data_IF_402575395664
#
_entry.id   IF_402575395664
#
_cell.length_a   1.000
_cell.length_b   1.000
_cell.length_c   1.000
_cell.angle_alpha   90.00
_cell.angle_beta   90.00
_cell.angle_gamma   90.00
#
_symmetry.space_group_name_H-M   'P 1'
#
loop_
_entity.id
_entity.type
_entity.pdbx_description
1 polymer ?
#
# COMPACT_ATOMS: atom_id res chain seq x y z
N UNK A 1 2.47 8.03 -26.75
CA UNK A 1 3.76 8.19 -25.98
C UNK A 1 3.02 8.69 -24.59
N UNK A 2 3.29 8.53 -23.45
CA UNK A 2 1.98 8.99 -22.58
C UNK A 2 3.58 9.80 -21.62
N UNK A 3 3.68 10.54 -21.25
CA UNK A 3 4.11 12.21 -21.35
C UNK A 3 4.98 12.35 -19.24
N UNK A 4 5.73 12.94 -19.42
CA UNK A 4 5.87 13.13 -18.01
C UNK A 4 3.99 13.75 -16.90
N UNK A 5 3.63 13.45 -15.97
CA UNK A 5 2.85 13.89 -15.31
C UNK A 5 2.24 14.79 -15.00
N UNK A 6 1.21 15.68 -14.84
CA UNK A 6 1.24 17.14 -14.64
C UNK A 6 1.23 17.52 -13.65
N UNK A 7 0.32 16.70 -12.73
CA UNK A 7 0.93 16.82 -11.30
C UNK A 7 0.71 15.66 -10.45
N UNK A 8 2.00 14.70 -9.60
CA UNK A 8 1.83 14.17 -8.57
C UNK A 8 1.01 14.08 -7.34
N UNK A 9 -0.23 14.62 -7.17
CA UNK A 9 -0.41 14.88 -5.87
C UNK A 9 -0.17 13.47 -4.81
N UNK A 10 0.31 12.86 -5.02
CA UNK A 10 0.61 11.38 -4.15
C UNK A 10 -0.49 11.11 -3.45
N UNK A 11 -0.86 9.49 -2.82
CA UNK A 11 -1.45 8.52 -2.03
C UNK A 11 -1.14 7.41 -1.22
N UNK A 12 -1.57 7.65 -0.09
CA UNK A 12 -1.43 6.52 1.12
C UNK A 12 -2.24 5.47 0.70
N UNK A 13 -2.15 4.22 0.55
CA UNK A 13 -2.52 2.85 0.37
C UNK A 13 -2.72 2.37 2.01
N UNK A 14 -3.22 2.22 2.66
CA UNK A 14 -3.92 1.38 4.06
C UNK A 14 -4.15 -0.14 3.61
N UNK A 15 -3.70 -1.18 3.63
CA UNK A 15 -3.92 -3.04 4.01
C UNK A 15 -3.98 -3.28 5.28
N UNK A 16 -5.23 -3.72 5.34
CA UNK A 16 -5.26 -4.60 7.21
C UNK A 16 -5.74 -6.02 7.21
N UNK A 17 -4.94 -6.99 7.75
CA UNK A 17 -5.80 -8.22 7.60
C UNK A 17 -6.03 -8.48 8.84
N UNK A 18 -7.22 -9.03 9.26
CA UNK A 18 -7.69 -8.96 10.40
C UNK A 18 -8.50 -10.36 10.30
N UNK A 19 -8.03 -11.39 11.47
CA UNK A 19 -8.65 -12.64 11.72
C UNK A 19 -9.37 -12.48 12.53
N UNK A 20 -10.68 -12.43 12.10
CA UNK A 20 -11.98 -12.35 13.49
C UNK A 20 -12.19 -13.66 14.28
N UNK A 21 -12.44 -13.35 15.38
CA UNK A 21 -13.20 -14.79 16.18
C UNK A 21 -14.51 -14.94 15.82
N UNK A 22 -14.92 -16.56 15.99
CA UNK A 22 -16.14 -17.03 15.89
C UNK A 22 -17.43 -16.17 16.25
N UNK A 23 -17.03 -15.14 17.25
CA UNK A 23 -17.96 -14.24 17.78
C UNK A 23 -17.61 -12.87 17.77
N UNK A 24 -17.13 -12.76 16.44
CA UNK A 24 -16.51 -11.21 16.54
C UNK A 24 -17.85 -10.52 16.12
N UNK A 25 -18.09 -9.25 16.69
CA UNK A 25 -19.78 -8.54 17.23
C UNK A 25 -19.64 -7.60 15.84
N UNK A 26 -19.16 -8.13 14.50
CA UNK A 26 -19.38 -6.94 13.53
C UNK A 26 -18.13 -5.89 13.59
N UNK A 27 -17.00 -6.08 13.31
CA UNK A 27 -15.80 -5.29 13.53
C UNK A 27 -15.55 -4.73 12.21
N UNK A 28 -15.00 -3.46 12.35
CA UNK A 28 -14.07 -2.54 11.20
C UNK A 28 -12.92 -2.44 11.46
N UNK A 29 -12.54 -1.16 10.80
CA UNK A 29 -11.48 -0.23 10.98
C UNK A 29 -10.92 1.41 11.19
N UNK A 30 -11.05 1.54 12.21
CA UNK A 30 -11.18 3.12 12.34
C UNK A 30 -9.57 3.17 12.05
N UNK A 31 -9.63 4.78 10.96
CA UNK A 31 -8.08 4.67 10.68
C UNK A 31 -7.72 6.34 10.89
N UNK A 32 -6.96 6.75 11.19
CA UNK A 32 -6.34 8.25 11.23
C UNK A 32 -4.87 8.66 10.48
N UNK A 33 -4.54 10.04 10.66
CA UNK A 33 -3.25 10.35 10.29
C UNK A 33 -2.95 11.59 10.02
N UNK A 34 -1.30 11.50 9.66
CA UNK A 34 -0.87 13.07 9.94
C UNK A 34 0.26 12.84 9.19
N UNK A 35 0.46 13.98 7.62
CA UNK A 35 2.03 14.36 7.04
C UNK A 35 2.62 15.19 8.07
N UNK A 36 4.30 14.60 8.11
CA UNK A 36 4.92 15.68 8.58
C UNK A 36 5.66 16.56 7.74
N UNK A 37 5.81 15.66 6.39
CA UNK A 37 6.01 16.69 5.16
C UNK A 37 5.52 17.82 4.66
N UNK A 38 3.84 17.42 4.77
CA UNK A 38 3.31 18.61 4.18
C UNK A 38 2.30 19.70 5.35
N UNK A 39 2.19 18.48 6.46
CA UNK A 39 1.31 19.36 7.95
C UNK A 39 -0.21 18.77 7.26
N UNK A 40 -0.34 17.89 6.59
CA UNK A 40 -1.70 17.44 6.42
C UNK A 40 -2.33 16.40 7.58
N UNK A 41 -4.04 16.61 7.62
CA UNK A 41 -4.33 15.19 8.51
C UNK A 41 -5.00 14.80 8.13
N UNK A 42 -5.17 13.43 8.23
CA UNK A 42 -6.27 12.48 7.39
C UNK A 42 -7.43 12.56 8.66
N UNK A 43 -8.27 12.66 8.70
CA UNK A 43 -9.19 12.49 9.77
C UNK A 43 -10.00 11.47 10.05
N UNK A 44 -10.20 10.85 11.57
CA UNK A 44 -10.38 9.76 11.79
C UNK A 44 -11.99 9.18 11.36
N UNK A 45 -11.86 7.93 10.82
CA UNK A 45 -13.33 7.82 10.78
C UNK A 45 -13.02 5.90 10.57
N UNK A 46 -14.46 5.44 10.66
CA UNK A 46 -14.71 3.89 10.74
C UNK A 46 -15.37 3.28 9.71
N UNK A 47 -14.21 2.35 9.09
CA UNK A 47 -14.67 1.44 7.88
C UNK A 47 -14.85 0.36 7.72
N UNK A 48 -15.86 -0.18 6.99
CA UNK A 48 -15.94 -1.70 7.10
C UNK A 48 -14.88 -2.45 6.44
N UNK A 49 -14.50 -3.60 7.16
CA UNK A 49 -13.63 -4.61 5.93
C UNK A 49 -14.21 -4.72 4.69
N UNK A 50 -13.13 -4.48 3.26
CA UNK A 50 -13.66 -4.13 1.83
C UNK A 50 -13.73 -5.41 1.32
N UNK A 51 -12.93 -6.70 2.15
CA UNK A 51 -13.09 -7.86 1.96
C UNK A 51 -12.61 -8.89 2.49
N UNK A 52 -11.78 -10.49 2.26
CA UNK A 52 -11.64 -11.25 2.42
C UNK A 52 -10.59 -11.91 1.59
N UNK A 53 -9.30 -12.18 2.99
CA UNK A 53 -8.16 -13.54 1.93
C UNK A 53 -8.18 -14.73 2.90
N UNK A 54 -7.23 -15.60 2.51
CA UNK A 54 -7.37 -16.58 3.10
C UNK A 54 -7.04 -17.49 4.43
N UNK A 55 -6.49 -15.74 4.80
CA UNK A 55 -6.34 -15.93 6.45
C UNK A 55 -7.60 -14.85 7.14
N UNK A 56 -8.15 -14.01 6.73
CA UNK A 56 -9.16 -13.71 7.33
C UNK A 56 -10.02 -12.34 6.54
N UNK A 57 -10.69 -11.60 6.99
CA UNK A 57 -11.08 -10.41 6.66
C UNK A 57 -9.83 -8.92 6.66
N UNK A 58 -10.54 -8.71 5.02
CA UNK A 58 -9.00 -7.41 4.47
C UNK A 58 -9.91 -5.76 4.61
N UNK A 59 -8.82 -5.33 5.35
CA UNK A 59 -9.72 -3.72 4.77
C UNK A 59 -8.80 -3.55 4.28
N UNK A 60 -8.51 -3.03 2.85
CA UNK A 60 -7.88 -1.98 1.83
C UNK A 60 -8.81 -0.60 1.29
N UNK A 61 -8.10 0.39 1.41
CA UNK A 61 -7.83 1.49 0.59
C UNK A 61 -7.12 2.36 0.25
N UNK A 62 -7.31 3.01 -0.24
CA UNK A 62 -6.06 4.62 -0.79
C UNK A 62 -6.84 5.77 -0.67
N UNK A 63 -6.28 6.51 0.09
CA UNK A 63 -6.33 8.10 0.69
C UNK A 63 -5.75 9.21 0.02
N UNK A 64 -6.45 10.07 -0.45
CA UNK A 64 -5.55 11.30 -1.18
C UNK A 64 -4.56 11.80 -0.60
N UNK A 65 -3.60 12.22 -0.94
CA UNK A 65 -2.35 12.82 0.28
C UNK A 65 -1.16 11.98 0.69
N UNK A 66 -0.22 12.41 0.81
CA UNK A 66 0.66 11.53 1.72
C UNK A 66 0.56 11.57 2.91
N UNK A 67 0.54 10.47 3.95
CA UNK A 67 0.82 10.22 5.23
C UNK A 67 1.56 9.48 5.37
N UNK A 68 2.81 10.08 6.39
CA UNK A 68 3.56 9.04 7.18
C UNK A 68 3.56 8.90 8.30
N UNK A 69 2.61 9.19 9.07
CA UNK A 69 2.41 8.68 10.36
C UNK A 69 0.94 8.25 10.23
N UNK A 70 0.02 6.97 10.21
CA UNK A 70 -1.11 6.44 10.18
C UNK A 70 -0.85 5.51 11.61
N UNK A 71 -2.48 5.86 11.96
CA UNK A 71 -3.24 5.36 12.98
C UNK A 71 -4.20 4.11 12.62
N UNK A 72 -4.15 3.30 13.82
CA UNK A 72 -5.65 2.38 13.44
C UNK A 72 -6.15 1.43 14.77
N UNK A 73 -7.27 1.45 14.53
CA UNK A 73 -7.84 0.54 15.61
C UNK A 73 -9.11 -0.32 15.36
N UNK A 74 -8.75 -1.49 15.13
CA UNK A 74 -9.98 -2.71 15.20
C UNK A 74 -11.02 -2.31 16.16
N UNK A 75 -12.13 -2.24 15.48
CA UNK A 75 -13.45 -1.63 16.63
C UNK A 75 -14.97 -1.76 15.73
N UNK A 76 -15.61 -1.56 16.92
CA UNK A 76 -16.89 -1.25 16.09
C UNK A 76 -17.39 -0.28 16.03
N UNK A 77 -19.11 0.13 15.43
CA UNK A 77 -18.81 1.27 15.17
C UNK A 77 -19.14 2.21 16.72
N UNK A 78 -19.89 1.17 17.59
CA UNK A 78 -20.12 1.09 19.07
C UNK A 78 -18.67 1.67 19.81
N UNK A 79 -17.52 1.59 20.01
CA UNK A 79 -16.23 1.69 20.31
C UNK A 79 -15.71 0.43 20.59
N UNK A 80 -16.31 -0.21 20.50
CA UNK A 80 -15.80 -1.90 21.21
C UNK A 80 -14.66 -2.25 20.42
N UNK A 81 -13.32 -1.98 21.45
CA UNK A 81 -11.77 -2.34 20.38
C UNK A 81 -11.09 -3.56 20.65
N UNK A 82 -10.83 -3.77 20.04
CA UNK A 82 -10.21 -4.96 19.65
C UNK A 82 -8.82 -4.47 19.88
N UNK A 83 -8.44 -4.90 21.21
CA UNK A 83 -6.77 -3.88 21.60
C UNK A 83 -6.62 -2.48 21.51
N UNK A 84 -5.45 -2.16 21.62
CA UNK A 84 -5.12 -0.36 21.71
C UNK A 84 -5.23 -0.04 20.57
N UNK A 85 -4.77 1.19 20.37
CA UNK A 85 -4.05 2.02 19.72
C UNK A 85 -2.88 2.16 18.94
N UNK A 86 -2.95 1.86 17.68
CA UNK A 86 -1.48 1.42 17.10
C UNK A 86 -1.10 2.24 15.29
N UNK A 87 0.44 2.28 15.39
CA UNK A 87 0.53 3.72 14.51
C UNK A 87 1.39 2.75 13.82
N UNK A 88 1.46 3.37 12.40
CA UNK A 88 2.55 2.50 11.77
C UNK A 88 2.86 4.02 11.08
N UNK A 89 4.65 4.04 11.11
CA UNK A 89 5.00 5.34 10.63
C UNK A 89 6.04 5.13 9.54
N UNK A 90 5.84 6.01 8.07
CA UNK A 90 6.52 5.38 6.68
C UNK A 90 8.06 6.19 6.68
N UNK A 91 8.82 5.54 6.50
CA UNK A 91 10.26 5.98 6.46
C UNK A 91 10.41 6.77 5.13
N UNK A 92 11.55 7.65 5.26
CA UNK A 92 11.62 8.99 4.85
C UNK A 92 12.36 8.41 3.45
N UNK A 93 12.19 7.24 2.48
CA UNK A 93 13.07 6.80 1.13
C UNK A 93 11.96 5.60 0.89
N UNK A 94 10.64 6.52 1.20
CA UNK A 94 9.16 5.56 1.03
C UNK A 94 9.32 4.07 1.35
N UNK A 95 10.38 3.72 2.24
CA UNK A 95 9.95 2.21 2.83
C UNK A 95 9.86 2.61 4.01
N UNK A 96 8.84 2.12 4.62
CA UNK A 96 8.17 1.15 5.67
C UNK A 96 9.30 0.44 5.73
N UNK A 97 9.82 -0.48 6.90
CA UNK A 97 10.10 -2.24 6.91
C UNK A 97 8.50 -2.45 6.69
N UNK A 98 8.41 -2.70 5.40
CA UNK A 98 6.49 -3.36 5.43
C UNK A 98 5.91 -2.75 4.48
N UNK A 99 6.29 -1.81 3.84
CA UNK A 99 4.67 -1.50 2.63
C UNK A 99 5.26 -2.45 0.91
N UNK A 100 5.83 -3.59 1.16
CA UNK A 100 5.26 -4.67 0.84
C UNK A 100 5.07 -5.47 2.16
N UNK A 101 4.01 -6.02 2.61
CA UNK A 101 3.36 -7.08 3.35
C UNK A 101 2.56 -6.74 4.68
N UNK A 102 1.54 -6.60 4.24
CA UNK A 102 0.24 -7.51 5.46
C UNK A 102 0.26 -6.82 6.69
N UNK A 103 0.15 -5.93 7.42
CA UNK A 103 -0.56 -5.94 8.28
C UNK A 103 -1.29 -6.90 8.83
N UNK A 104 -0.89 -8.08 10.19
CA UNK A 104 -1.86 -8.75 10.82
C UNK A 104 -1.86 -8.35 12.23
N UNK A 105 -2.64 -8.55 12.44
CA UNK A 105 -3.69 -8.14 13.62
C UNK A 105 -4.32 -9.29 14.74
N UNK A 106 -3.26 -9.67 15.59
CA UNK A 106 -4.43 -10.82 16.97
C UNK A 106 -4.37 -10.20 17.85
N UNK A 107 -4.79 -11.20 18.75
CA UNK A 107 -5.59 -10.50 20.21
C UNK A 107 -4.45 -11.38 20.76
N UNK A 108 -4.34 -9.94 22.09
CA UNK A 108 -3.46 -10.07 23.02
C UNK A 108 -1.54 -9.93 22.35
N UNK A 109 -1.24 -9.30 21.53
CA UNK A 109 -0.19 -9.30 20.88
C UNK A 109 -0.41 -7.29 20.20
N UNK A 110 0.72 -7.20 20.95
CA UNK A 110 0.93 -5.26 20.93
C UNK A 110 2.20 -4.96 20.35
N UNK A 111 2.26 -5.72 19.27
CA UNK A 111 3.60 -6.10 18.35
C UNK A 111 3.41 -5.97 17.20
N UNK A 112 3.75 -5.19 16.34
CA UNK A 112 4.31 -4.68 14.33
C UNK A 112 5.22 -5.91 14.22
N UNK A 113 4.42 -6.79 13.04
CA UNK A 113 5.81 -7.45 12.40
C UNK A 113 5.35 -6.87 10.86
N UNK A 114 6.54 -6.75 9.88
CA UNK A 114 6.08 -7.05 8.61
C UNK A 114 6.08 -8.04 8.28
N UNK A 115 6.34 -9.05 9.19
CA UNK A 115 6.29 -10.55 8.78
C UNK A 115 4.79 -10.79 9.25
N UNK A 116 4.38 -11.54 7.99
CA UNK A 116 2.84 -12.18 8.16
C UNK A 116 3.61 -13.56 9.14
N UNK A 117 1.80 -13.54 10.35
CA UNK A 117 1.88 -14.18 11.22
C UNK A 117 2.31 -15.87 10.82
N UNK A 118 2.74 -16.46 11.33
CA UNK A 118 2.84 -17.99 11.74
C UNK A 118 1.58 -19.02 10.88
N UNK A 119 0.40 -17.89 11.16
CA UNK A 119 -0.82 -18.99 10.70
C UNK A 119 -1.36 -18.50 9.41
N UNK A 120 -0.09 -17.74 9.00
CA UNK A 120 -0.60 -16.95 7.53
C UNK A 120 0.07 -17.88 6.02
N UNK A 121 -0.77 -19.05 5.76
CA UNK A 121 -0.05 -19.98 4.57
C UNK A 121 -1.17 -19.73 3.40
N UNK A 122 -1.26 -18.67 3.40
CA UNK A 122 -1.71 -17.98 2.26
C UNK A 122 -0.79 -18.22 0.87
N UNK A 123 -0.98 -18.98 0.19
CA UNK A 123 -0.19 -19.37 -1.16
C UNK A 123 -0.73 -18.59 -2.07
N UNK A 124 -0.25 -17.68 -3.34
CA UNK A 124 -0.26 -17.00 -4.49
C UNK A 124 0.38 -18.16 -5.00
N UNK A 125 -0.31 -18.70 -6.52
CA UNK A 125 0.22 -19.47 -7.62
C UNK A 125 0.14 -18.99 -8.31
N UNK A 126 -0.17 -17.29 -8.73
CA UNK A 126 0.05 -16.39 -9.82
C UNK A 126 0.17 -15.01 -9.03
N UNK A 127 0.69 -14.68 -9.43
CA UNK A 127 0.91 -13.01 -8.86
C UNK A 127 0.87 -12.02 -10.16
N UNK A 128 0.12 -11.33 -10.10
CA UNK A 128 0.08 -9.84 -10.70
C UNK A 128 0.83 -8.90 -9.45
N UNK A 129 1.97 -8.52 -10.27
CA UNK A 129 2.74 -7.54 -9.28
C UNK A 129 2.86 -5.92 -10.57
N UNK A 130 1.92 -4.90 -9.96
CA UNK A 130 1.79 -3.36 -9.67
C UNK A 130 3.20 -3.08 -9.26
N UNK A 131 4.02 -2.00 -10.31
CA UNK A 131 5.22 -1.21 -9.28
C UNK A 131 4.53 -0.08 -9.82
N UNK A 132 5.00 1.23 -8.76
CA UNK A 132 4.78 2.63 -9.19
C UNK A 132 6.21 2.80 -9.10
N UNK A 133 6.94 3.49 -9.92
CA UNK A 133 7.97 3.84 -9.95
C UNK A 133 7.95 5.55 -9.27
N UNK A 134 8.02 6.21 -8.58
CA UNK A 134 8.23 8.27 -8.05
C UNK A 134 9.57 8.40 -8.39
N UNK A 135 9.46 9.73 -8.90
CA UNK A 135 10.36 10.68 -9.05
C UNK A 135 9.88 11.93 -8.20
N UNK A 136 10.92 12.51 -7.59
CA UNK A 136 10.77 13.47 -6.90
C UNK A 136 10.92 14.75 -7.59
N UNK A 137 11.43 14.53 -8.93
CA UNK A 137 11.63 15.52 -9.98
C UNK A 137 10.18 15.55 -11.24
N UNK A 138 9.45 14.58 -10.88
CA UNK A 138 8.66 14.45 -11.82
C UNK A 138 9.33 13.72 -13.84
N UNK A 139 10.29 13.88 -13.81
CA UNK A 139 10.93 13.98 -14.94
C UNK A 139 11.00 12.08 -15.21
N UNK A 140 10.44 11.55 -15.34
CA UNK A 140 10.41 10.23 -15.86
C UNK A 140 10.91 10.14 -17.67
N UNK A 141 10.71 11.06 -18.73
CA UNK A 141 11.47 11.77 -19.31
C UNK A 141 12.83 12.53 -19.79
N UNK A 142 13.66 12.40 -20.66
CA UNK A 142 14.24 13.70 -20.52
C UNK A 142 13.26 14.85 -20.87
N UNK A 143 13.28 16.02 -20.44
CA UNK A 143 13.34 17.12 -20.52
C UNK A 143 13.50 17.92 -21.81
N UNK A 144 15.16 17.52 -21.80
CA UNK A 144 15.66 18.19 -23.41
C UNK A 144 15.31 17.57 -24.76
N UNK A 145 14.70 16.46 -24.61
CA UNK A 145 14.00 15.33 -25.40
C UNK A 145 13.10 15.97 -25.89
N UNK A 146 12.49 16.17 -27.27
CA UNK A 146 11.45 16.27 -27.77
C UNK A 146 11.01 14.84 -28.72
N UNK A 147 11.67 14.32 -28.46
CA UNK A 147 11.14 12.62 -28.58
C UNK A 147 10.98 12.19 -27.63
N UNK A 148 9.64 11.28 -27.62
CA UNK A 148 9.54 10.21 -26.79
C UNK A 148 10.09 8.62 -26.62
N UNK A 149 11.05 8.62 -27.17
CA UNK A 149 11.79 7.55 -27.62
C UNK A 149 13.06 7.22 -26.75
N UNK A 150 13.24 8.17 -26.05
CA UNK A 150 14.83 7.93 -25.31
C UNK A 150 14.68 9.03 -24.01
N UNK A 151 15.39 8.58 -22.88
CA UNK A 151 15.07 7.66 -22.35
C UNK A 151 14.04 7.22 -20.96
N UNK A 152 12.94 6.36 -21.55
CA UNK A 152 12.01 5.70 -20.45
C UNK A 152 12.59 4.93 -19.74
N UNK A 153 12.59 5.20 -18.36
CA UNK A 153 13.40 3.91 -17.32
C UNK A 153 12.44 3.30 -17.58
N UNK A 154 12.82 1.46 -17.73
CA UNK A 154 12.04 0.58 -17.94
C UNK A 154 12.65 -0.53 -16.50
N UNK A 155 11.34 -0.79 -15.86
CA UNK A 155 12.33 -2.28 -15.13
C UNK A 155 12.96 -3.39 -15.67
N UNK A 156 13.73 -4.03 -15.02
CA UNK A 156 14.44 -4.74 -15.39
C UNK A 156 14.09 -6.17 -14.24
N UNK A 157 13.45 -7.55 -14.48
CA UNK A 157 13.12 -8.17 -14.15
C UNK A 157 13.18 -9.86 -14.13
N UNK A 158 13.58 -10.38 -13.39
CA UNK A 158 13.54 -12.06 -13.32
C UNK A 158 13.00 -13.05 -12.56
N UNK A 159 12.08 -13.96 -12.51
CA UNK A 159 11.48 -14.64 -12.17
C UNK A 159 10.12 -15.82 -12.50
N UNK A 160 10.02 -16.81 -12.16
CA UNK A 160 8.31 -17.52 -12.76
C UNK A 160 9.07 -17.34 -14.66
N UNK A 161 8.08 -17.01 -15.05
CA UNK A 161 7.78 -16.81 -16.75
C UNK A 161 8.58 -16.00 -17.17
N UNK A 162 9.04 -14.97 -16.75
CA UNK A 162 9.90 -13.48 -16.95
C UNK A 162 11.53 -13.37 -16.41
N UNK A 163 12.07 -12.71 -17.57
CA UNK A 163 13.26 -12.29 -17.82
C UNK A 163 13.78 -11.29 -18.79
N UNK A 164 13.66 -10.15 -18.32
CA UNK A 164 13.93 -8.95 -19.28
C UNK A 164 13.46 -7.91 -18.55
N UNK A 165 13.02 -6.51 -19.88
CA UNK A 165 12.67 -5.58 -19.43
C UNK A 165 10.95 -6.05 -19.54
N UNK A 166 10.55 -4.69 -18.75
CA UNK A 166 8.96 -4.51 -18.36
C UNK A 166 9.05 -2.90 -18.28
N UNK A 167 7.96 -2.30 -19.26
CA UNK A 167 7.41 -0.91 -19.84
C UNK A 167 7.18 -0.45 -18.35
N UNK A 168 7.39 0.82 -18.35
CA UNK A 168 6.54 1.79 -17.33
C UNK A 168 5.72 2.33 -18.24
N UNK A 169 4.30 1.48 -18.51
CA UNK A 169 3.43 2.28 -19.69
C UNK A 169 2.62 2.96 -19.44
N UNK A 170 2.20 3.63 -17.97
CA UNK A 170 1.03 4.25 -17.57
C UNK A 170 1.98 5.22 -16.23
N UNK A 171 0.84 6.32 -16.08
CA UNK A 171 1.24 6.87 -14.67
C UNK A 171 0.08 7.20 -13.79
N UNK A 172 -0.19 7.05 -12.58
CA UNK A 172 -1.00 7.15 -11.65
C UNK A 172 -0.43 7.98 -10.58
N UNK A 173 -1.25 8.47 -9.50
CA UNK A 173 -0.64 9.41 -8.39
C UNK A 173 0.48 9.68 -7.48
N UNK A 174 1.25 7.66 -7.72
CA UNK A 174 2.08 7.44 -7.30
C UNK A 174 3.28 7.62 -8.08
N UNK A 175 3.56 7.89 -9.35
CA UNK A 175 4.28 7.81 -10.60
C UNK A 175 3.76 6.77 -12.12
N UNK A 176 4.86 6.59 -12.39
CA UNK A 176 4.63 5.47 -13.96
C UNK A 176 4.60 4.05 -13.23
N UNK A 177 4.05 3.73 -13.48
CA UNK A 177 3.05 2.09 -13.74
C UNK A 177 3.44 1.21 -14.70
N UNK A 178 3.86 0.22 -13.89
CA UNK A 178 4.46 -1.31 -15.08
C UNK A 178 3.45 -2.50 -13.94
N UNK A 179 2.51 -2.98 -14.67
CA UNK A 179 1.97 -4.07 -14.20
C UNK A 179 2.67 -5.34 -14.85
N UNK A 180 3.03 -6.69 -14.29
CA UNK A 180 3.41 -7.64 -14.93
C UNK A 180 2.92 -8.84 -13.83
N UNK A 181 2.75 -10.21 -14.57
CA UNK A 181 2.04 -11.43 -14.26
C UNK A 181 3.11 -12.15 -14.29
N UNK A 182 3.32 -13.17 -13.07
CA UNK A 182 4.35 -13.81 -12.69
C UNK A 182 3.90 -15.48 -12.56
N UNK A 183 4.06 -16.35 -12.57
CA UNK A 183 3.35 -17.99 -13.20
C UNK A 183 4.54 -18.93 -12.87
#
# INVERSE_FOLDING_TARGET
SYGNPENLTGQTRVVVHYKAASDDPGRGVYVWGSSTQTGDSLAGAHHAFTGTDCWGKVYEQTFDGVYDDIGLIVTTDGWDKYGGDRNVTVGSDGTVPGVDRRHVLRRGVHKRSPEAPSSYDCKATDVTLKVHYYRSDGLYFNASDTSTTDPQWDLWSWGGNVNGSISLDSHDDWGAVATQEYT
#
